data_IF_602426785240
#
_entry.id   IF_602426785240
#
_cell.length_a   1.000
_cell.length_b   1.000
_cell.length_c   1.000
_cell.angle_alpha   90.00
_cell.angle_beta   90.00
_cell.angle_gamma   90.00
#
_symmetry.space_group_name_H-M   'P 1'
#
loop_
_entity.id
_entity.type
_entity.pdbx_description
1 polymer ?
#
# COMPACT_ATOMS: atom_id res chain seq x y z
N UNK A 1 41.99 13.71 -46.72
CA UNK A 1 41.43 12.51 -47.57
C UNK A 1 40.45 11.61 -47.05
N UNK A 2 39.00 11.70 -47.13
CA UNK A 2 38.22 12.00 -47.68
C UNK A 2 36.94 10.86 -46.77
N UNK A 3 36.34 11.89 -46.56
CA UNK A 3 34.83 12.05 -46.52
C UNK A 3 33.81 11.53 -46.77
N UNK A 4 33.04 11.03 -46.06
CA UNK A 4 31.48 10.73 -45.84
C UNK A 4 30.65 9.60 -46.11
N UNK A 5 29.96 8.94 -45.34
CA UNK A 5 28.30 10.06 -45.96
C UNK A 5 27.75 9.15 -44.64
N UNK A 6 26.92 9.95 -44.53
CA UNK A 6 25.59 10.30 -43.77
C UNK A 6 24.33 9.27 -44.58
N UNK A 7 23.73 8.50 -43.84
CA UNK A 7 22.67 8.24 -44.86
C UNK A 7 21.69 8.44 -43.75
N UNK A 8 20.94 9.65 -44.21
CA UNK A 8 19.76 9.83 -43.54
C UNK A 8 18.38 9.38 -44.78
N UNK A 9 17.81 8.76 -43.11
CA UNK A 9 16.65 7.82 -44.03
C UNK A 9 15.37 8.70 -43.93
N UNK A 10 14.93 9.03 -45.17
CA UNK A 10 13.32 10.14 -45.28
C UNK A 10 12.47 8.76 -45.05
N UNK A 11 11.88 9.06 -44.12
CA UNK A 11 10.32 8.10 -44.11
C UNK A 11 9.36 9.11 -44.72
N UNK A 12 8.43 9.03 -46.33
CA UNK A 12 7.37 9.72 -46.49
C UNK A 12 5.85 9.80 -45.92
N UNK A 13 5.34 11.03 -45.48
CA UNK A 13 3.73 11.03 -45.08
C UNK A 13 3.55 11.05 -46.27
N UNK A 14 2.26 9.93 -46.01
CA UNK A 14 1.40 9.67 -47.04
C UNK A 14 -0.10 10.30 -46.66
N UNK A 15 -0.38 11.81 -46.99
CA UNK A 15 -1.47 12.20 -46.90
C UNK A 15 -2.70 11.88 -48.00
N UNK A 16 -3.83 10.56 -47.50
CA UNK A 16 -5.08 10.53 -48.09
C UNK A 16 -6.26 11.15 -47.65
N UNK A 17 -6.24 12.56 -48.57
CA UNK A 17 -7.64 12.51 -48.23
C UNK A 17 -8.79 12.08 -49.07
N UNK A 18 -9.78 11.82 -48.80
CA UNK A 18 -10.91 11.32 -49.70
C UNK A 18 -12.18 11.97 -49.11
N UNK A 19 -12.53 12.84 -49.78
CA UNK A 19 -14.20 13.69 -49.47
C UNK A 19 -15.05 12.35 -49.96
N UNK A 20 -15.89 12.31 -49.44
CA UNK A 20 -16.92 11.78 -49.67
C UNK A 20 -18.57 12.15 -49.14
N UNK A 21 -19.32 13.27 -50.25
CA UNK A 21 -20.58 13.80 -50.27
C UNK A 21 -21.45 13.19 -48.86
N UNK A 22 -22.19 13.95 -48.88
CA UNK A 22 -23.91 14.45 -48.79
C UNK A 22 -24.66 13.41 -49.51
N UNK A 23 -25.73 12.89 -48.26
CA UNK A 23 -27.46 13.02 -48.55
C UNK A 23 -27.77 12.98 -47.79
N UNK A 24 -28.96 13.89 -47.63
CA UNK A 24 -30.16 14.66 -47.30
C UNK A 24 -31.21 14.05 -47.48
N UNK A 25 -32.02 13.89 -46.46
CA UNK A 25 -33.15 13.35 -45.96
C UNK A 25 -33.87 14.03 -44.95
N UNK A 26 -34.54 15.05 -45.08
CA UNK A 26 -35.62 15.68 -44.51
C UNK A 26 -36.35 14.67 -43.95
N UNK A 27 -36.76 15.22 -42.18
CA UNK A 27 -37.61 14.57 -41.24
C UNK A 27 -38.62 15.51 -40.59
N UNK A 28 -39.69 15.84 -41.91
CA UNK A 28 -40.94 16.68 -41.47
C UNK A 28 -41.24 16.87 -40.05
N UNK A 29 -40.93 17.79 -39.03
CA UNK A 29 -41.82 18.51 -38.62
C UNK A 29 -43.34 18.44 -38.39
N UNK A 30 -44.09 17.65 -38.01
CA UNK A 30 -45.28 17.34 -37.57
C UNK A 30 -45.50 17.92 -36.25
N UNK A 31 -45.97 18.74 -35.78
CA UNK A 31 -46.25 19.86 -34.83
C UNK A 31 -48.36 19.14 -34.31
N UNK A 32 -48.63 18.27 -33.96
CA UNK A 32 -49.65 18.16 -33.18
C UNK A 32 -50.38 18.72 -32.02
N UNK A 33 -50.54 20.28 -31.85
CA UNK A 33 -51.30 20.48 -30.96
C UNK A 33 -52.01 19.17 -30.41
N UNK A 34 -51.57 18.64 -28.97
CA UNK A 34 -52.96 17.80 -28.23
C UNK A 34 -53.71 18.91 -27.31
N UNK A 35 -54.60 19.17 -26.92
CA UNK A 35 -55.34 19.53 -25.97
C UNK A 35 -55.45 19.41 -24.80
N UNK A 36 -54.62 19.67 -23.55
CA UNK A 36 -55.10 19.28 -22.35
C UNK A 36 -56.47 18.77 -22.09
N UNK A 37 -56.54 17.35 -21.82
CA UNK A 37 -57.58 17.25 -20.84
C UNK A 37 -57.57 16.75 -20.00
N UNK A 38 -57.93 17.05 -18.46
CA UNK A 38 -57.83 16.71 -17.31
C UNK A 38 -57.93 15.64 -17.29
N UNK A 39 -57.01 14.68 -16.73
CA UNK A 39 -57.46 13.52 -16.01
C UNK A 39 -57.20 13.51 -14.71
N UNK A 40 -58.23 13.75 -14.04
CA UNK A 40 -59.11 13.86 -12.38
C UNK A 40 -58.02 12.40 -11.87
N UNK A 41 -57.19 12.76 -11.48
CA UNK A 41 -56.33 11.63 -10.03
C UNK A 41 -57.75 11.15 -9.63
N UNK A 42 -58.00 9.82 -9.87
CA UNK A 42 -58.97 8.86 -9.21
C UNK A 42 -58.07 8.80 -7.83
N UNK A 43 -58.19 9.40 -6.88
CA UNK A 43 -57.75 8.37 -6.11
C UNK A 43 -57.88 7.15 -5.44
N UNK A 44 -57.16 6.14 -6.10
CA UNK A 44 -57.49 4.61 -5.86
C UNK A 44 -57.06 5.01 -4.11
N UNK A 45 -58.07 4.89 -3.50
CA UNK A 45 -58.33 4.02 -2.39
C UNK A 45 -56.87 2.33 -1.94
N UNK A 46 -56.00 3.14 -1.72
CA UNK A 46 -55.07 1.84 -1.79
C UNK A 46 -55.64 0.73 -0.57
N UNK A 47 -56.47 -0.17 -0.68
CA UNK A 47 -56.76 -1.48 -0.05
C UNK A 47 -55.60 -1.52 0.89
N UNK A 48 -55.43 -1.41 2.11
CA UNK A 48 -54.35 -1.68 2.98
C UNK A 48 -54.30 -3.33 3.17
N UNK A 49 -53.35 -3.62 2.56
CA UNK A 49 -53.34 -5.00 2.30
C UNK A 49 -51.96 -5.12 3.19
N UNK A 50 -51.71 -5.55 4.14
CA UNK A 50 -49.94 -5.25 4.96
C UNK A 50 -48.88 -5.88 4.47
N UNK A 51 -49.42 -6.42 2.82
CA UNK A 51 -48.19 -7.64 2.66
C UNK A 51 -48.30 -7.04 0.69
N UNK A 52 -46.82 -7.28 0.39
CA UNK A 52 -46.22 -7.39 -0.85
C UNK A 52 -45.96 -8.68 -1.37
N UNK A 53 -45.80 -9.10 -2.68
CA UNK A 53 -45.18 -9.87 -3.36
C UNK A 53 -44.13 -9.83 -4.06
N UNK A 54 -42.90 -10.28 -3.56
CA UNK A 54 -41.34 -9.90 -4.36
C UNK A 54 -40.77 -11.25 -4.63
N UNK A 55 -40.19 -10.79 -6.00
CA UNK A 55 -39.27 -12.30 -6.05
C UNK A 55 -37.90 -12.51 -5.74
N UNK A 56 -37.33 -14.03 -4.77
CA UNK A 56 -36.49 -13.88 -4.21
C UNK A 56 -35.03 -13.89 -5.14
N UNK A 57 -35.53 -14.08 -6.05
CA UNK A 57 -33.95 -13.57 -7.33
C UNK A 57 -33.59 -12.20 -7.45
N UNK A 58 -35.22 -11.47 -7.97
CA UNK A 58 -34.77 -10.31 -8.31
C UNK A 58 -35.96 -9.63 -7.75
N UNK A 59 -35.29 -8.62 -6.61
CA UNK A 59 -36.19 -7.95 -5.76
C UNK A 59 -36.22 -6.90 -6.41
N UNK A 60 -36.44 -6.28 -6.99
CA UNK A 60 -36.40 -5.25 -7.80
C UNK A 60 -38.06 -5.47 -8.20
N UNK A 61 -38.42 -6.66 -8.95
CA UNK A 61 -40.12 -7.23 -8.95
C UNK A 61 -40.98 -7.14 -7.94
N UNK A 62 -41.68 -6.74 -7.66
CA UNK A 62 -42.57 -6.40 -6.51
C UNK A 62 -44.42 -6.05 -7.22
N UNK A 63 -45.27 -7.21 -6.47
CA UNK A 63 -46.46 -7.07 -6.94
C UNK A 63 -47.18 -6.59 -5.46
N UNK A 64 -48.55 -6.56 -6.15
CA UNK A 64 -49.55 -6.32 -4.83
C UNK A 64 -50.08 -7.86 -4.82
N UNK A 65 -50.25 -8.25 -5.42
CA UNK A 65 -50.93 -9.55 -6.15
C UNK A 65 -49.90 -11.18 -5.85
N UNK A 66 -50.42 -12.09 -5.42
CA UNK A 66 -49.44 -13.80 -5.90
C UNK A 66 -49.71 -13.65 -7.10
N UNK A 67 -48.12 -13.79 -8.14
CA UNK A 67 -48.04 -14.24 -9.25
C UNK A 67 -46.61 -14.91 -9.62
N UNK A 68 -46.23 -14.76 -10.88
CA UNK A 68 -44.97 -15.26 -11.38
C UNK A 68 -43.88 -14.05 -11.81
N UNK A 69 -42.66 -14.23 -11.37
CA UNK A 69 -41.77 -13.15 -12.03
C UNK A 69 -41.76 -13.44 -13.32
N UNK A 70 -41.89 -12.18 -14.10
CA UNK A 70 -41.35 -12.14 -15.27
C UNK A 70 -39.91 -12.09 -16.13
N UNK A 71 -39.41 -12.19 -15.24
CA UNK A 71 -37.65 -12.47 -15.14
C UNK A 71 -37.28 -14.15 -14.72
N UNK A 72 -37.23 -14.93 -14.08
CA UNK A 72 -37.47 -15.84 -13.66
C UNK A 72 -38.46 -17.21 -13.78
N UNK A 73 -39.60 -16.60 -13.97
CA UNK A 73 -40.76 -17.22 -13.83
C UNK A 73 -40.88 -18.12 -12.74
N UNK A 74 -40.11 -17.57 -11.40
CA UNK A 74 -40.53 -17.97 -10.05
C UNK A 74 -41.80 -17.39 -8.99
N UNK A 75 -42.45 -18.40 -8.12
CA UNK A 75 -43.91 -17.79 -7.48
C UNK A 75 -42.94 -16.55 -6.52
N UNK A 76 -43.78 -15.54 -6.72
CA UNK A 76 -43.53 -13.75 -5.92
C UNK A 76 -43.63 -14.72 -4.26
N UNK A 77 -42.62 -14.65 -3.73
CA UNK A 77 -43.32 -14.76 -2.08
C UNK A 77 -43.84 -13.63 -1.34
N UNK A 78 -44.76 -14.05 -0.66
CA UNK A 78 -45.50 -12.57 0.62
C UNK A 78 -44.19 -12.03 1.44
N UNK A 79 -44.34 -10.93 1.09
CA UNK A 79 -44.13 -10.04 2.50
C UNK A 79 -44.55 -9.08 2.89
N UNK A 80 -44.22 -9.13 4.10
CA UNK A 80 -44.94 -8.12 5.24
C UNK A 80 -44.70 -6.39 4.85
N UNK A 81 -45.90 -5.72 4.66
CA UNK A 81 -45.38 -4.30 4.50
C UNK A 81 -44.77 -3.69 5.55
N UNK A 82 -43.97 -3.85 6.11
CA UNK A 82 -43.34 -2.88 7.52
C UNK A 82 -44.08 -1.66 7.15
N UNK A 83 -45.10 -0.96 7.90
CA UNK A 83 -45.75 0.08 8.19
C UNK A 83 -44.72 1.06 8.61
N UNK A 84 -44.75 2.22 7.51
CA UNK A 84 -43.99 3.24 8.03
C UNK A 84 -44.39 3.58 9.71
N UNK A 85 -43.65 2.55 10.60
CA UNK A 85 -43.72 2.92 11.94
C UNK A 85 -43.09 4.41 11.96
N UNK A 86 -43.40 5.70 13.02
CA UNK A 86 -42.73 6.42 13.58
C UNK A 86 -41.64 6.03 13.62
N UNK A 87 -40.52 6.75 13.09
CA UNK A 87 -39.32 6.39 13.80
C UNK A 87 -39.19 5.67 14.86
N UNK A 88 -38.69 4.69 14.87
CA UNK A 88 -38.74 3.44 15.77
C UNK A 88 -37.28 3.98 15.68
N UNK A 89 -37.06 4.83 17.31
CA UNK A 89 -35.96 4.76 17.81
C UNK A 89 -34.76 4.44 17.58
N UNK A 90 -34.53 4.25 16.44
CA UNK A 90 -33.32 3.42 16.16
C UNK A 90 -32.56 3.10 16.96
N UNK A 91 -32.26 1.46 16.65
CA UNK A 91 -31.37 0.56 17.33
C UNK A 91 -29.98 1.70 17.27
N UNK A 92 -29.97 1.65 19.11
CA UNK A 92 -29.00 2.40 19.63
C UNK A 92 -28.04 2.57 18.94
N UNK A 93 -28.16 3.71 17.64
CA UNK A 93 -27.03 4.38 17.12
C UNK A 93 -25.78 4.65 18.59
N UNK A 94 -25.02 4.51 18.71
CA UNK A 94 -23.97 4.98 20.10
C UNK A 94 -24.26 5.97 19.78
N UNK A 95 -24.37 7.14 20.53
CA UNK A 95 -24.52 9.01 20.84
C UNK A 95 -23.10 8.63 20.09
N UNK A 96 -22.64 9.46 19.08
CA UNK A 96 -20.97 9.50 19.01
C UNK A 96 -20.67 10.62 19.97
N UNK A 97 -19.99 10.43 20.87
CA UNK A 97 -19.37 10.98 21.96
C UNK A 97 -18.40 12.06 21.47
N UNK A 98 -18.95 13.18 21.80
CA UNK A 98 -17.81 14.39 21.43
C UNK A 98 -16.81 14.71 22.76
N UNK A 99 -15.51 14.28 22.13
CA UNK A 99 -14.80 14.03 22.93
C UNK A 99 -13.91 15.83 22.92
N UNK A 100 -13.96 16.56 21.83
CA UNK A 100 -13.67 17.85 21.94
C UNK A 100 -13.88 18.76 20.95
N UNK A 101 -13.57 19.57 20.71
CA UNK A 101 -14.03 20.70 18.96
C UNK A 101 -12.65 21.16 19.15
N UNK A 102 -12.73 21.47 17.50
CA UNK A 102 -11.49 21.92 17.09
C UNK A 102 -11.58 22.70 16.00
N UNK A 103 -10.67 23.70 15.89
CA UNK A 103 -10.60 24.85 14.48
C UNK A 103 -10.89 24.85 13.35
N UNK A 104 -11.04 24.86 12.63
CA UNK A 104 -10.81 24.15 11.33
C UNK A 104 -9.63 24.80 10.24
N UNK A 105 -9.34 25.56 10.88
CA UNK A 105 -8.37 26.57 10.53
C UNK A 105 -6.69 26.65 10.99
N UNK A 106 -6.89 25.72 12.44
CA UNK A 106 -5.54 25.65 12.79
C UNK A 106 -6.08 24.23 14.15
N UNK A 107 -5.74 23.29 13.56
CA UNK A 107 -5.59 22.12 14.17
C UNK A 107 -5.43 21.83 15.12
N UNK A 108 -4.52 22.75 15.73
CA UNK A 108 -3.59 21.85 17.24
C UNK A 108 -4.09 23.16 17.89
N UNK A 109 -5.23 24.39 17.61
CA UNK A 109 -6.21 24.70 18.95
C UNK A 109 -7.81 23.55 18.87
N UNK A 110 -8.04 23.02 20.66
CA UNK A 110 -8.75 21.82 20.34
C UNK A 110 -9.13 22.73 22.06
N UNK A 111 -10.93 22.55 21.86
CA UNK A 111 -11.25 22.99 23.20
C UNK A 111 -12.40 21.73 23.69
N UNK A 112 -12.61 21.82 25.04
CA UNK A 112 -13.91 20.74 25.33
C UNK A 112 -15.21 21.15 25.11
N UNK A 113 -15.63 23.30 24.88
CA UNK A 113 -16.46 23.52 24.69
C UNK A 113 -16.86 23.63 23.36
N UNK A 114 -18.01 23.54 22.46
CA UNK A 114 -18.61 24.51 21.28
C UNK A 114 -17.60 26.48 21.61
N UNK A 115 -16.69 26.12 20.36
CA UNK A 115 -16.13 27.92 20.95
C UNK A 115 -15.80 28.47 19.42
N UNK A 116 -15.44 29.56 19.08
CA UNK A 116 -15.67 30.19 17.90
C UNK A 116 -14.11 30.46 18.03
N UNK A 117 -13.48 30.49 16.35
CA UNK A 117 -12.24 30.90 16.47
C UNK A 117 -11.87 32.26 16.68
N UNK A 118 -10.75 32.83 16.23
CA UNK A 118 -10.51 34.29 16.07
C UNK A 118 -11.05 35.01 15.05
N UNK A 119 -11.45 33.99 13.68
CA UNK A 119 -12.42 34.81 12.62
C UNK A 119 -13.58 34.30 12.11
N UNK A 120 -14.31 34.01 13.40
CA UNK A 120 -15.91 33.67 14.39
C UNK A 120 -16.35 31.83 13.53
N UNK A 121 -15.80 31.54 13.10
CA UNK A 121 -16.06 30.29 12.65
C UNK A 121 -16.12 29.24 13.84
N UNK A 122 -16.96 28.43 13.56
CA UNK A 122 -17.59 27.60 14.83
C UNK A 122 -16.97 26.36 14.65
N UNK A 123 -15.93 25.74 16.04
CA UNK A 123 -15.08 24.42 16.17
C UNK A 123 -16.16 23.44 16.05
N UNK A 124 -15.43 22.35 14.92
CA UNK A 124 -15.88 21.42 14.20
C UNK A 124 -15.79 19.88 15.91
N UNK A 125 -16.48 19.79 16.01
CA UNK A 125 -16.79 18.21 17.17
C UNK A 125 -16.00 17.26 16.46
N UNK A 126 -15.26 16.88 17.13
CA UNK A 126 -13.97 15.64 17.23
C UNK A 126 -14.81 14.81 17.79
N UNK A 127 -15.26 13.57 17.22
CA UNK A 127 -16.28 12.81 17.96
C UNK A 127 -14.99 11.06 18.51
N UNK A 128 -15.43 10.51 19.58
CA UNK A 128 -15.21 9.28 19.97
C UNK A 128 -14.03 8.43 18.81
N UNK A 129 -15.13 8.26 17.81
CA UNK A 129 -14.95 7.49 16.56
C UNK A 129 -13.63 7.74 15.68
N UNK A 130 -13.33 9.29 15.72
CA UNK A 130 -12.58 9.96 14.88
C UNK A 130 -11.23 9.24 15.66
N UNK A 131 -10.56 8.50 14.85
CA UNK A 131 -9.25 8.33 16.24
C UNK A 131 -8.22 9.58 15.99
N UNK A 132 -7.26 9.21 17.11
CA UNK A 132 -5.88 10.75 17.37
C UNK A 132 -6.11 11.18 15.86
N UNK A 133 -5.82 12.13 15.61
CA UNK A 133 -5.51 12.90 14.44
C UNK A 133 -4.13 12.50 14.15
N UNK A 134 -4.11 12.04 13.13
CA UNK A 134 -2.89 12.14 12.31
C UNK A 134 -1.69 13.50 12.18
N UNK A 135 -0.30 13.08 13.23
CA UNK A 135 0.02 14.48 13.55
C UNK A 135 0.92 14.30 12.24
N UNK A 136 1.09 13.11 11.44
CA UNK A 136 2.58 13.47 10.59
C UNK A 136 2.06 13.93 9.22
N UNK A 137 2.58 13.68 8.59
CA UNK A 137 2.91 14.07 7.31
C UNK A 137 1.88 13.06 6.48
N UNK A 138 0.67 13.32 5.28
CA UNK A 138 -0.41 12.59 5.00
C UNK A 138 0.08 11.86 3.50
N UNK A 139 -0.01 10.67 3.82
CA UNK A 139 0.43 10.00 2.50
C UNK A 139 -0.57 9.66 1.50
N UNK A 140 -0.10 10.53 0.29
CA UNK A 140 -1.38 10.85 -0.53
C UNK A 140 -2.15 9.36 -1.07
N UNK A 141 -3.38 9.71 -1.42
CA UNK A 141 -3.97 8.25 -1.47
C UNK A 141 -4.28 7.47 -0.64
N UNK A 142 -3.73 7.48 1.02
CA UNK A 142 -3.98 6.71 2.22
C UNK A 142 -4.69 7.29 3.05
N UNK A 143 -5.23 6.98 3.95
CA UNK A 143 -6.07 7.68 5.29
C UNK A 143 -5.89 6.72 6.45
N UNK A 144 -6.15 7.33 7.54
CA UNK A 144 -5.85 6.58 9.05
C UNK A 144 -6.87 6.06 9.25
N UNK A 145 -6.92 5.16 9.84
CA UNK A 145 -8.62 4.47 10.57
C UNK A 145 -8.21 3.99 11.65
N UNK A 146 -9.55 3.29 12.13
CA UNK A 146 -9.60 2.06 13.16
C UNK A 146 -10.45 1.36 13.03
N UNK A 147 -9.84 0.18 13.89
CA UNK A 147 -10.40 -1.27 13.15
C UNK A 147 -10.81 -1.79 14.56
N UNK A 148 -11.63 -2.20 14.99
CA UNK A 148 -12.49 -2.70 15.92
C UNK A 148 -11.67 -4.65 16.50
N UNK A 149 -11.31 -4.37 17.66
CA UNK A 149 -10.62 -5.89 18.12
C UNK A 149 -10.67 -7.08 17.42
N UNK A 150 -12.07 -7.36 17.23
CA UNK A 150 -12.45 -8.66 16.80
C UNK A 150 -11.76 -8.73 15.21
N UNK A 151 -12.04 -7.59 14.62
CA UNK A 151 -11.34 -7.13 12.93
C UNK A 151 -10.06 -7.61 13.00
N UNK A 152 -9.23 -6.98 13.61
CA UNK A 152 -7.46 -7.24 13.79
C UNK A 152 -7.35 -8.45 14.39
N UNK A 153 -7.66 -8.99 15.29
CA UNK A 153 -7.39 -11.26 15.45
C UNK A 153 -8.00 -11.76 13.87
N UNK A 154 -9.54 -11.37 13.21
CA UNK A 154 -9.81 -11.69 12.56
C UNK A 154 -8.49 -12.02 11.47
N UNK A 155 -8.03 -11.02 11.02
CA UNK A 155 -6.82 -10.23 9.74
C UNK A 155 -5.11 -11.21 10.38
N UNK A 156 -5.15 -11.11 12.07
CA UNK A 156 -3.80 -11.82 12.47
C UNK A 156 -2.81 -10.97 12.07
N UNK A 157 -3.57 -9.23 12.94
CA UNK A 157 -2.81 -8.22 12.81
C UNK A 157 -1.55 -8.22 13.34
N UNK A 158 0.09 -8.17 13.68
CA UNK A 158 0.76 -8.16 14.29
C UNK A 158 1.76 -7.43 14.35
N UNK A 159 2.33 -6.99 15.45
CA UNK A 159 2.87 -5.20 15.24
C UNK A 159 4.59 -5.59 15.72
N UNK A 160 5.32 -4.58 15.69
CA UNK A 160 7.09 -4.46 15.65
C UNK A 160 6.95 -2.88 16.16
N UNK A 161 7.72 -3.07 17.37
CA UNK A 161 8.21 -2.16 17.37
C UNK A 161 10.06 -1.19 16.94
N UNK A 162 9.75 0.01 16.83
CA UNK A 162 11.26 0.73 16.01
C UNK A 162 12.29 1.01 17.49
N UNK A 163 13.27 0.69 17.47
CA UNK A 163 14.32 0.28 18.25
C UNK A 163 15.31 0.59 17.52
N UNK A 164 16.12 1.07 18.46
CA UNK A 164 17.89 1.09 17.90
C UNK A 164 18.17 -0.10 18.22
N UNK A 165 18.77 -1.16 16.94
CA UNK A 165 19.86 -1.85 17.22
C UNK A 165 20.58 -2.03 16.38
N UNK A 166 21.87 -2.88 16.29
CA UNK A 166 23.09 -3.36 15.75
C UNK A 166 22.07 -3.72 14.26
N UNK A 167 22.16 -3.39 13.30
CA UNK A 167 22.10 -3.60 12.10
C UNK A 167 23.23 -4.69 11.16
N UNK A 168 22.94 -5.59 10.94
CA UNK A 168 24.21 -6.34 10.27
C UNK A 168 23.21 -7.22 9.28
N UNK A 169 24.07 -7.39 8.01
CA UNK A 169 24.12 -8.67 6.53
C UNK A 169 25.01 -9.23 6.47
N UNK A 170 24.55 -10.51 5.91
CA UNK A 170 25.72 -11.35 5.19
C UNK A 170 25.41 -11.00 3.71
N UNK A 171 26.84 -10.42 3.06
CA UNK A 171 26.51 -10.63 1.85
C UNK A 171 27.30 -12.12 1.45
N UNK A 172 26.78 -12.33 0.90
CA UNK A 172 27.15 -13.60 0.05
C UNK A 172 27.65 -13.36 -1.63
N UNK A 173 28.87 -13.96 -1.78
CA UNK A 173 29.84 -14.13 -2.84
C UNK A 173 30.32 -15.19 -3.21
N UNK A 174 30.14 -15.46 -4.67
CA UNK A 174 30.82 -16.67 -5.50
C UNK A 174 32.48 -16.59 -4.52
N UNK A 175 33.31 -17.47 -4.57
CA UNK A 175 34.80 -17.07 -4.67
C UNK A 175 35.30 -18.32 -5.13
N UNK A 176 36.76 -18.20 -5.82
CA UNK A 176 37.72 -19.15 -6.04
C UNK A 176 39.17 -18.84 -4.66
N UNK A 177 39.21 -20.60 -4.95
CA UNK A 177 40.57 -20.54 -4.23
C UNK A 177 41.75 -20.24 -4.99
N UNK A 178 42.34 -19.39 -5.18
CA UNK A 178 43.63 -18.94 -5.59
C UNK A 178 44.64 -18.89 -5.28
N UNK A 179 45.09 -19.32 -3.51
CA UNK A 179 46.13 -19.81 -3.45
C UNK A 179 46.42 -20.51 -1.86
N UNK A 180 46.98 -21.21 -1.16
CA UNK A 180 47.00 -21.17 0.24
C UNK A 180 46.73 -20.95 1.19
N UNK A 181 44.86 -20.69 1.44
CA UNK A 181 44.38 -19.79 2.02
C UNK A 181 43.46 -18.46 1.15
N UNK A 182 44.13 -18.27 0.18
CA UNK A 182 44.04 -16.93 -0.39
C UNK A 182 42.57 -17.60 -0.99
N UNK A 183 40.88 -16.54 -1.33
CA UNK A 183 40.52 -16.69 -2.16
C UNK A 183 40.21 -15.60 -2.58
N UNK A 184 39.79 -15.42 -3.90
CA UNK A 184 39.22 -13.93 -4.74
C UNK A 184 37.43 -14.81 -4.91
N UNK A 185 36.72 -13.28 -4.65
CA UNK A 185 35.39 -13.03 -4.79
C UNK A 185 35.09 -12.13 -5.63
N UNK A 186 33.94 -12.21 -6.52
CA UNK A 186 33.62 -11.10 -7.21
C UNK A 186 32.47 -10.14 -6.13
N UNK A 187 32.97 -9.04 -6.18
CA UNK A 187 31.63 -8.16 -5.59
C UNK A 187 31.23 -7.51 -6.46
N UNK A 188 29.45 -7.51 -6.55
CA UNK A 188 29.18 -6.61 -7.42
C UNK A 188 29.05 -5.15 -7.34
N UNK A 189 28.78 -4.08 -8.13
CA UNK A 189 28.82 -2.50 -8.20
C UNK A 189 28.10 -2.14 -7.17
N UNK A 190 26.79 -2.37 -7.11
CA UNK A 190 25.74 -1.71 -6.14
C UNK A 190 26.35 -2.22 -4.70
N UNK A 191 27.06 -3.36 -4.12
CA UNK A 191 27.59 -3.72 -2.94
C UNK A 191 29.06 -3.09 -2.68
N UNK A 192 29.82 -2.83 -4.02
CA UNK A 192 31.25 -2.38 -3.36
C UNK A 192 31.50 -1.31 -2.65
N UNK A 193 30.48 -0.52 -2.08
CA UNK A 193 31.08 0.61 -1.38
C UNK A 193 30.47 0.20 0.42
N UNK A 194 30.20 -1.26 0.33
CA UNK A 194 29.81 -1.68 1.15
C UNK A 194 30.55 -2.90 2.42
N UNK A 195 32.01 -3.22 1.39
CA UNK A 195 32.89 -4.07 1.73
C UNK A 195 34.59 -3.24 1.63
N UNK A 196 34.91 -3.65 3.32
CA UNK A 196 36.08 -2.73 3.34
C UNK A 196 37.23 -4.02 3.99
N UNK A 197 38.58 -3.69 3.94
CA UNK A 197 39.03 -4.54 4.25
C UNK A 197 39.22 -4.66 5.61
N UNK A 198 39.58 -5.45 6.19
CA UNK A 198 39.39 -6.50 7.80
C UNK A 198 38.48 -6.66 8.25
N UNK A 199 37.23 -7.02 7.27
CA UNK A 199 35.69 -7.15 7.61
C UNK A 199 35.89 -8.73 7.73
N UNK A 200 35.30 -9.27 8.46
CA UNK A 200 34.78 -10.32 8.67
C UNK A 200 34.40 -11.22 7.89
N UNK A 201 34.66 -12.74 7.45
CA UNK A 201 34.25 -13.63 6.14
C UNK A 201 34.48 -14.59 6.89
N UNK A 202 33.60 -15.37 6.24
CA UNK A 202 33.41 -17.20 6.51
C UNK A 202 33.20 -17.99 5.27
N UNK A 203 34.32 -18.79 4.93
CA UNK A 203 34.15 -19.67 3.65
C UNK A 203 33.45 -20.86 4.24
N UNK A 204 32.71 -21.42 2.89
CA UNK A 204 32.03 -22.24 3.44
C UNK A 204 32.28 -22.84 2.15
N UNK A 205 32.41 -24.41 2.05
CA UNK A 205 32.87 -25.58 1.38
C UNK A 205 31.02 -26.29 0.68
N UNK A 206 31.49 -26.86 -0.46
CA UNK A 206 30.10 -27.52 -0.91
C UNK A 206 30.34 -28.99 -0.10
N UNK A 207 30.92 -29.64 0.95
CA UNK A 207 30.46 -30.48 1.67
C UNK A 207 30.06 -29.79 3.18
N UNK A 208 29.83 -29.09 3.37
CA UNK A 208 29.19 -28.27 4.67
C UNK A 208 30.81 -28.20 5.31
N UNK A 209 32.03 -27.51 5.12
CA UNK A 209 33.48 -26.96 6.04
C UNK A 209 32.85 -25.68 5.84
N UNK A 210 33.49 -25.14 6.82
CA UNK A 210 33.60 -23.73 6.55
C UNK A 210 34.83 -23.27 7.81
N UNK A 211 35.33 -22.19 7.49
CA UNK A 211 36.90 -21.61 8.14
C UNK A 211 36.39 -20.21 7.59
N UNK A 212 36.91 -19.53 8.84
CA UNK A 212 36.65 -18.13 8.85
C UNK A 212 37.94 -17.56 8.32
N UNK A 213 37.37 -16.33 7.46
CA UNK A 213 38.45 -15.17 6.74
C UNK A 213 38.24 -14.09 7.05
N UNK A 214 39.08 -13.08 6.88
CA UNK A 214 38.99 -11.71 6.48
C UNK A 214 39.36 -11.46 5.25
N UNK A 215 38.50 -10.01 4.58
CA UNK A 215 38.88 -9.04 3.77
C UNK A 215 40.43 -8.75 3.82
N UNK A 216 40.81 -9.11 2.63
CA UNK A 216 42.53 -8.51 2.76
C UNK A 216 43.01 -7.46 1.80
N UNK A 217 41.95 -7.18 1.16
CA UNK A 217 41.88 -6.06 0.06
C UNK A 217 40.75 -6.50 -1.14
N UNK A 218 40.26 -4.92 -1.60
CA UNK A 218 39.01 -4.88 -2.68
C UNK A 218 40.23 -4.17 -3.43
N UNK A 219 39.86 -5.17 -4.72
CA UNK A 219 40.25 -4.24 -6.14
C UNK A 219 39.79 -3.17 -6.20
N UNK A 220 40.73 -2.21 -7.02
CA UNK A 220 40.01 -0.98 -7.54
C UNK A 220 39.48 -1.07 -9.11
N UNK A 221 40.12 -2.00 -9.39
CA UNK A 221 40.21 -2.76 -10.87
C UNK A 221 38.38 -3.07 -11.30
N UNK A 222 37.75 -1.99 -11.84
CA UNK A 222 36.26 -2.50 -12.26
C UNK A 222 36.52 -3.30 -13.90
N UNK A 223 35.49 -4.55 -13.40
CA UNK A 223 35.39 -5.86 -14.54
C UNK A 223 33.80 -5.34 -15.20
N UNK A 224 34.11 -4.36 -16.22
CA UNK A 224 32.54 -3.98 -16.67
C UNK A 224 31.75 -5.15 -17.32
N UNK A 225 32.72 -6.19 -17.56
CA UNK A 225 32.03 -7.32 -18.28
C UNK A 225 31.05 -7.80 -17.04
N UNK A 226 31.21 -8.29 -15.99
CA UNK A 226 31.13 -8.72 -15.18
C UNK A 226 30.19 -8.16 -14.24
N UNK A 227 30.48 -6.65 -14.35
CA UNK A 227 30.19 -5.15 -13.34
C UNK A 227 30.70 -5.59 -12.08
N UNK A 228 31.66 -6.04 -11.62
CA UNK A 228 32.46 -6.57 -10.05
C UNK A 228 33.68 -5.85 -10.15
N UNK A 229 34.05 -5.59 -9.14
CA UNK A 229 35.52 -5.95 -8.42
C UNK A 229 35.98 -6.92 -8.18
N UNK A 230 36.97 -7.46 -8.05
CA UNK A 230 37.73 -8.42 -6.89
C UNK A 230 37.84 -8.26 -5.87
N UNK A 231 37.95 -9.12 -4.80
CA UNK A 231 37.42 -8.83 -3.41
C UNK A 231 38.68 -9.92 -2.85
N UNK A 232 39.93 -9.72 -2.54
CA UNK A 232 40.55 -11.00 -1.66
C UNK A 232 40.53 -11.35 -0.59
N UNK A 233 40.29 -12.03 -0.21
CA UNK A 233 39.94 -12.97 1.42
C UNK A 233 41.32 -14.08 1.68
N UNK A 234 42.31 -13.37 2.98
CA UNK A 234 42.82 -14.65 3.34
C UNK A 234 41.85 -15.39 4.51
N UNK A 235 42.02 -16.91 4.44
CA UNK A 235 41.48 -17.89 5.47
C UNK A 235 42.55 -17.50 6.81
N UNK A 236 42.10 -17.38 8.34
CA UNK A 236 42.64 -17.24 9.50
C UNK A 236 43.50 -18.51 9.70
N UNK A 237 43.18 -19.81 9.16
CA UNK A 237 44.17 -21.22 8.91
C UNK A 237 43.85 -21.32 7.70
N UNK A 238 44.89 -22.20 7.26
CA UNK A 238 45.84 -23.27 6.01
C UNK A 238 44.79 -24.61 6.29
N UNK A 239 43.44 -24.26 5.81
CA UNK A 239 42.45 -25.33 5.68
C UNK A 239 42.31 -26.37 4.77
N UNK A 240 42.95 -27.74 5.08
CA UNK A 240 43.38 -29.03 3.81
C UNK A 240 42.17 -28.40 2.71
N UNK A 241 41.39 -28.20 2.88
CA UNK A 241 40.17 -28.35 1.59
C UNK A 241 40.12 -27.27 0.71
N UNK A 242 40.89 -26.44 1.17
CA UNK A 242 41.15 -25.09 0.18
C UNK A 242 42.34 -25.13 -0.68
N UNK A 243 42.05 -26.07 -1.92
CA UNK A 243 42.76 -26.44 -3.01
C UNK A 243 42.60 -25.25 -3.68
N UNK A 244 43.62 -24.95 -4.37
CA UNK A 244 43.62 -23.87 -5.69
C UNK A 244 42.76 -24.40 -6.71
N UNK A 245 41.91 -23.67 -7.10
CA UNK A 245 40.74 -23.53 -8.23
C UNK A 245 39.23 -24.18 -7.26
N UNK A 246 39.31 -24.16 -6.29
CA UNK A 246 38.13 -24.76 -5.95
C UNK A 246 36.71 -23.51 -5.57
N UNK A 247 36.09 -23.79 -5.76
CA UNK A 247 35.05 -22.50 -5.82
C UNK A 247 34.35 -23.09 -4.46
N UNK A 248 34.22 -21.77 -3.71
CA UNK A 248 34.07 -21.85 -2.66
C UNK A 248 32.68 -20.50 -1.78
N UNK A 249 31.80 -20.94 -1.31
CA UNK A 249 30.60 -19.84 -0.89
C UNK A 249 31.27 -18.83 0.47
N UNK A 250 31.74 -17.43 0.18
CA UNK A 250 32.11 -16.34 0.62
C UNK A 250 30.86 -15.89 1.55
N UNK A 251 30.72 -15.61 2.52
CA UNK A 251 29.89 -14.70 3.69
C UNK A 251 30.67 -13.76 4.16
N UNK A 252 30.56 -12.32 3.75
CA UNK A 252 30.86 -11.14 4.35
C UNK A 252 30.12 -10.76 5.37
N UNK A 253 30.32 -10.16 6.72
CA UNK A 253 29.30 -10.00 7.74
C UNK A 253 29.73 -8.22 7.33
N UNK A 254 28.41 -7.85 7.16
CA UNK A 254 28.63 -6.37 6.87
C UNK A 254 27.99 -5.45 8.22
N UNK A 255 28.47 -5.02 9.10
CA UNK A 255 28.28 -4.37 10.13
C UNK A 255 27.82 -2.98 9.76
N UNK A 256 26.16 -2.21 10.12
CA UNK A 256 25.92 -1.28 9.58
C UNK A 256 26.14 -0.08 11.39
N UNK A 257 26.15 -0.72 12.22
CA UNK A 257 26.33 -0.26 13.42
C UNK A 257 24.96 0.09 14.13
N UNK A 258 24.47 0.99 14.78
CA UNK A 258 23.56 1.06 15.60
C UNK A 258 22.95 1.82 15.36
N UNK A 259 21.20 1.55 14.54
CA UNK A 259 20.72 2.69 14.37
C UNK A 259 18.63 2.23 14.54
N UNK A 260 18.58 3.19 13.90
CA UNK A 260 16.98 3.55 14.52
C UNK A 260 16.55 2.29 13.58
N UNK A 261 16.02 1.22 13.82
CA UNK A 261 15.55 0.31 12.51
C UNK A 261 13.66 -0.36 13.03
N UNK A 262 13.47 -0.79 12.17
CA UNK A 262 12.10 -1.55 11.69
C UNK A 262 11.97 -2.84 11.29
N UNK A 263 11.26 -4.15 11.69
CA UNK A 263 10.97 -5.05 10.99
C UNK A 263 11.27 -4.84 9.19
N UNK A 264 12.07 -5.46 8.49
CA UNK A 264 11.45 -5.42 7.16
C UNK A 264 10.21 -5.68 6.81
N UNK A 265 9.72 -6.51 7.05
CA UNK A 265 7.85 -6.87 7.21
C UNK A 265 7.41 -6.31 7.03
N UNK A 266 7.49 -4.47 7.68
CA UNK A 266 6.68 -3.41 8.50
C UNK A 266 6.64 -2.66 7.02
N UNK A 267 7.46 -2.77 5.96
CA UNK A 267 7.65 -1.29 4.82
C UNK A 267 6.60 -2.13 3.82
N UNK A 268 5.80 -1.51 3.37
CA UNK A 268 5.58 -1.30 2.31
C UNK A 268 5.94 -0.16 1.05
N UNK A 269 6.01 -1.26 -0.08
CA UNK A 269 6.68 -0.55 -0.90
C UNK A 269 6.02 -0.21 -1.98
N UNK A 270 5.06 1.50 -2.14
CA UNK A 270 4.14 1.61 -2.85
C UNK A 270 4.76 2.59 -4.04
N UNK A 271 5.41 2.35 -5.21
CA UNK A 271 6.01 2.75 -5.76
C UNK A 271 7.18 3.97 -5.62
N UNK A 272 7.17 5.26 -5.88
CA UNK A 272 7.63 6.06 -5.12
C UNK A 272 8.01 6.33 -3.94
N UNK A 273 6.93 5.61 -3.19
CA UNK A 273 6.99 5.71 -1.67
C UNK A 273 6.87 4.75 -0.86
N UNK A 274 8.26 4.75 0.29
CA UNK A 274 8.09 3.67 1.31
C UNK A 274 6.88 3.83 2.38
N UNK A 275 5.91 3.01 2.67
CA UNK A 275 5.14 3.35 3.87
C UNK A 275 4.77 2.64 4.74
N UNK A 276 5.03 2.83 5.86
CA UNK A 276 4.41 1.87 7.39
C UNK A 276 3.17 2.46 7.98
N UNK A 277 2.36 1.59 8.54
CA UNK A 277 1.63 1.67 9.52
C UNK A 277 1.89 1.83 10.76
N UNK A 278 1.91 2.86 11.24
CA UNK A 278 1.84 3.02 12.85
C UNK A 278 0.47 2.99 13.65
N UNK A 279 0.67 2.46 14.57
CA UNK A 279 -0.69 1.84 15.54
C UNK A 279 -0.59 2.00 17.46
N UNK A 280 -1.67 2.48 17.62
CA UNK A 280 -1.58 2.76 19.22
C UNK A 280 -1.85 1.40 19.69
N UNK A 281 -1.84 0.25 19.09
CA UNK A 281 -2.26 -1.09 20.01
C UNK A 281 -3.63 -1.25 20.30
N UNK A 282 -4.32 0.10 20.35
CA UNK A 282 -6.05 -0.06 20.44
C UNK A 282 -6.66 0.01 19.52
N UNK A 283 -6.12 -0.08 17.94
CA UNK A 283 -7.29 0.04 17.15
C UNK A 283 -7.31 1.02 15.95
N UNK A 284 -6.28 1.41 16.40
CA UNK A 284 -5.65 2.48 15.32
C UNK A 284 -4.85 2.79 14.66
N UNK A 285 -4.60 3.00 13.09
CA UNK A 285 -3.58 2.82 12.29
C UNK A 285 -3.30 3.93 11.21
N UNK A 286 -2.24 4.52 11.35
CA UNK A 286 -2.21 5.53 10.40
C UNK A 286 -0.83 5.31 9.41
N UNK A 287 -0.82 5.59 8.15
CA UNK A 287 0.09 5.23 6.86
C UNK A 287 1.09 6.61 7.54
N UNK A 288 2.29 6.25 7.45
CA UNK A 288 3.44 7.11 7.30
C UNK A 288 4.76 6.70 6.67
N UNK A 289 4.59 7.42 5.67
CA UNK A 289 5.74 7.81 4.82
C UNK A 289 7.14 7.75 5.34
N UNK A 290 8.07 6.94 4.90
CA UNK A 290 9.53 6.88 5.50
C UNK A 290 10.26 7.05 4.87
N UNK A 291 11.88 7.28 5.48
CA UNK A 291 13.14 7.16 3.85
C UNK A 291 13.76 6.23 4.85
N UNK A 292 14.14 4.77 3.94
CA UNK A 292 15.05 3.96 4.43
C UNK A 292 16.54 4.04 4.00
N UNK A 293 17.27 3.49 5.07
CA UNK A 293 18.84 3.33 4.88
C UNK A 293 18.62 1.92 4.23
N UNK A 294 19.94 1.57 4.96
CA UNK A 294 20.98 0.07 5.33
C UNK A 294 19.61 -0.95 5.71
N UNK A 295 19.63 -1.92 4.94
CA UNK A 295 18.77 -3.01 5.25
C UNK A 295 19.78 -3.93 5.48
N UNK A 296 19.28 -4.51 6.56
CA UNK A 296 19.65 -5.79 7.28
C UNK A 296 19.53 -7.09 6.76
N UNK A 297 19.57 -7.96 7.50
CA UNK A 297 18.85 -9.51 7.57
C UNK A 297 17.41 -9.40 7.25
N UNK A 298 16.73 -9.00 9.00
CA UNK A 298 15.08 -8.87 8.82
C UNK A 298 14.65 -7.28 9.08
N UNK A 299 15.41 -6.77 9.72
CA UNK A 299 15.50 -5.30 9.71
C UNK A 299 15.81 -4.41 9.31
N UNK A 300 14.98 -3.15 8.93
CA UNK A 300 15.77 -1.84 7.70
C UNK A 300 15.58 -1.02 8.53
N UNK A 301 17.00 0.01 8.42
CA UNK A 301 16.89 1.26 8.63
C UNK A 301 16.03 2.83 8.41
N UNK A 302 15.33 3.19 9.55
CA UNK A 302 14.31 4.18 8.86
C UNK A 302 15.09 5.81 9.65
N UNK A 303 15.85 5.96 8.55
CA UNK A 303 15.94 7.61 8.30
C UNK A 303 15.31 8.69 8.64
N UNK A 304 13.64 8.76 8.47
CA UNK A 304 12.62 9.97 8.76
C UNK A 304 11.84 9.12 8.62
N UNK A 305 10.72 9.84 9.16
CA UNK A 305 9.09 9.27 9.53
C UNK A 305 8.65 7.85 10.72
N UNK A 306 10.10 7.70 11.60
CA UNK A 306 9.52 7.07 12.55
C UNK A 306 10.13 6.69 13.43
N UNK A 307 9.63 7.57 14.90
CA UNK A 307 10.79 7.43 15.83
C UNK A 307 10.76 5.98 16.80
N UNK A 308 12.11 6.21 17.60
CA UNK A 308 12.18 5.09 18.70
C UNK A 308 10.90 4.92 19.56
N UNK A 309 10.45 3.42 19.73
CA UNK A 309 8.93 3.46 20.68
C UNK A 309 8.05 3.04 20.19
N UNK A 310 8.08 3.96 18.71
CA UNK A 310 7.06 3.67 17.30
C UNK A 310 6.37 2.05 17.26
N UNK A 311 4.47 1.50 17.56
CA UNK A 311 4.63 0.46 16.80
C UNK A 311 4.50 0.58 15.69
N UNK A 312 4.78 -0.22 14.90
CA UNK A 312 4.72 -0.40 13.20
C UNK A 312 4.01 -1.96 13.16
N UNK A 313 3.34 -1.82 12.21
CA UNK A 313 2.43 -3.40 11.36
C UNK A 313 3.11 -4.18 10.84
N UNK A 314 3.48 -5.30 11.33
CA UNK A 314 4.52 -6.03 10.67
C UNK A 314 3.65 -7.51 9.37
N UNK A 315 2.07 -7.45 9.47
CA UNK A 315 1.82 -8.90 9.28
C UNK A 315 0.18 -7.96 9.12
N UNK A 316 -0.48 -8.74 7.45
CA UNK A 316 -1.67 -8.44 7.00
C UNK A 316 -1.29 -6.49 6.72
N UNK A 317 -0.61 -6.03 6.32
CA UNK A 317 -0.05 -5.21 5.44
C UNK A 317 -1.01 -4.94 4.40
N UNK A 318 -0.80 -5.61 3.40
CA UNK A 318 -2.03 -5.77 2.14
C UNK A 318 -3.19 -4.99 2.58
N UNK A 319 -3.80 -5.96 3.46
CA UNK A 319 -5.61 -6.03 4.25
C UNK A 319 -5.65 -3.99 4.90
N UNK A 320 -4.67 -3.89 5.37
CA UNK A 320 -4.55 -2.60 6.41
C UNK A 320 -4.32 -1.18 5.29
N UNK A 321 -3.15 -1.95 4.40
CA UNK A 321 -3.52 -0.95 3.12
C UNK A 321 -4.75 -0.62 1.99
N UNK A 322 -4.88 -2.05 1.81
CA UNK A 322 -6.33 -1.67 0.76
C UNK A 322 -7.49 -0.87 1.79
N UNK A 323 -7.74 -1.13 3.09
CA UNK A 323 -8.68 -0.07 3.68
C UNK A 323 -8.18 0.97 3.92
N UNK A 324 -6.97 1.80 3.83
CA UNK A 324 -6.43 2.61 4.03
C UNK A 324 -6.86 3.78 2.91
N UNK A 325 -6.79 3.05 1.58
CA UNK A 325 -7.36 3.24 0.80
C UNK A 325 -8.60 3.29 0.07
N UNK A 326 -9.31 2.21 0.60
CA UNK A 326 -10.83 2.49 0.38
C UNK A 326 -11.09 3.60 1.23
N UNK A 327 -10.78 4.41 2.44
CA UNK A 327 -10.76 5.22 3.31
C UNK A 327 -10.21 6.54 2.54
N UNK A 328 -9.20 6.55 1.89
CA UNK A 328 -8.78 7.67 1.13
C UNK A 328 -9.87 8.67 0.04
N UNK A 329 -10.34 7.32 -0.89
CA UNK A 329 -11.31 7.33 -1.73
C UNK A 329 -12.84 7.70 -1.17
N UNK A 330 -12.96 7.29 -0.25
CA UNK A 330 -14.36 7.77 0.88
C UNK A 330 -14.31 8.90 1.19
N UNK A 331 -13.27 9.75 1.25
CA UNK A 331 -13.17 11.40 2.05
C UNK A 331 -12.98 12.15 0.64
N UNK A 332 -12.71 11.59 -0.56
CA UNK A 332 -12.70 12.43 -1.36
C UNK A 332 -14.46 12.90 -2.26
N UNK A 333 -15.19 12.00 -1.83
CA UNK A 333 -16.74 11.95 -1.96
C UNK A 333 -17.72 13.16 -1.48
N UNK A 334 -17.17 13.09 0.16
CA UNK A 334 -17.69 13.66 1.15
C UNK A 334 -17.85 15.56 0.82
#
# INVERSE_FOLDING_TARGET
MTIGKLIRMKWPVAAAAVAGAALIAGVVVVATSVTARGCGHGAHAVADAGFFYQCPMHPQIVQDKPGICPICHMTLVKVAREKPGKPAATAKGHARRIVRYRSPMDPTKVSDTPSKDSMGMDYVPVYADEGPVSTGPRVPGKAAFTLTEERRQLIGVKTGVAERRTLSRRLRLPGRVTGKGAVTAELLEMDAGSVRTGMRATLSGSQGQSVDAAVSGVDSGFDALTRSYAVTLDAAEAAGWLKPGVYVEVDVLLDFGTRLAIPADAVLYGGEHQVVFLTDGKGFFEPRGVKLGKAGEDWVEVLSGVKAGDRVVTSANFLIDSESQFRAALEQYR
#
